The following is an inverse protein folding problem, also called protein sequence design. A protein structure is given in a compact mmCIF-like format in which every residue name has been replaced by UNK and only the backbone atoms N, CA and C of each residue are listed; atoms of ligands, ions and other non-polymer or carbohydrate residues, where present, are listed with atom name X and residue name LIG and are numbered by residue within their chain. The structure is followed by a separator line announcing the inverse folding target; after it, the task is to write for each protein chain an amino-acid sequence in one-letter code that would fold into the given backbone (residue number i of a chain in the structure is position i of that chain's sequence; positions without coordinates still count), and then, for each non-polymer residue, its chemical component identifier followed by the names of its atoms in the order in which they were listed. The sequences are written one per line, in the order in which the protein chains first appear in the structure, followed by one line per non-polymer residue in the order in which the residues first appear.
data_IF_396506029588
#
_entry.id   IF_396506029588
#
_cell.length_a   1.000
_cell.length_b   1.000
_cell.length_c   1.000
_cell.angle_alpha   90.00
_cell.angle_beta   90.00
_cell.angle_gamma   90.00
#
_symmetry.space_group_name_H-M   'P 1'
#
loop_
_entity.id
_entity.type
_entity.pdbx_description
1 polymer ?
#
# COMPACT_ATOMS: atom_id res chain seq x y z
N UNK A 1 10.06 -13.29 25.96
CA UNK A 1 9.25 -11.98 25.15
C UNK A 1 7.98 -12.12 25.64
N UNK A 2 7.32 -10.69 25.93
CA UNK A 2 5.54 -10.71 26.95
C UNK A 2 4.93 -10.68 25.51
N UNK A 3 3.67 -11.12 25.68
CA UNK A 3 2.63 -11.31 24.61
C UNK A 3 2.55 -9.73 23.99
N UNK A 4 2.30 -8.85 24.82
CA UNK A 4 2.65 -7.23 24.36
C UNK A 4 4.03 -7.08 22.89
N UNK A 5 5.11 -7.11 23.90
CA UNK A 5 6.22 -7.15 23.24
C UNK A 5 6.45 -7.75 21.78
N UNK A 6 5.63 -8.78 21.64
CA UNK A 6 5.71 -10.13 20.63
C UNK A 6 4.53 -8.97 19.85
N UNK A 7 3.05 -8.53 19.96
CA UNK A 7 2.56 -8.31 18.84
C UNK A 7 2.63 -6.52 18.86
N UNK A 8 3.38 -6.11 19.34
CA UNK A 8 4.47 -4.97 18.92
C UNK A 8 5.29 -5.11 17.71
N UNK A 9 6.09 -6.10 18.06
CA UNK A 9 6.87 -6.60 16.78
C UNK A 9 6.41 -6.69 15.87
N UNK A 10 5.36 -7.30 15.76
CA UNK A 10 4.60 -8.25 14.42
C UNK A 10 3.98 -6.63 13.95
N UNK A 11 3.06 -5.95 14.75
CA UNK A 11 2.20 -4.61 13.63
C UNK A 11 3.23 -3.91 13.98
N UNK A 12 4.84 -3.70 13.94
CA UNK A 12 5.86 -2.41 13.41
C UNK A 12 6.39 -3.04 12.40
N UNK A 13 6.32 -4.48 12.03
CA UNK A 13 6.79 -5.16 11.00
C UNK A 13 6.11 -5.36 9.69
N UNK A 14 4.69 -5.40 9.93
CA UNK A 14 3.64 -5.05 9.08
C UNK A 14 3.66 -3.97 8.77
N UNK A 15 3.71 -2.90 9.34
CA UNK A 15 4.03 -1.67 9.25
C UNK A 15 4.69 -1.17 7.81
N UNK A 16 6.32 -1.56 8.22
CA UNK A 16 7.38 -1.09 7.24
C UNK A 16 7.14 -2.62 6.42
N UNK A 17 6.20 -3.33 6.48
CA UNK A 17 5.96 -4.01 5.26
C UNK A 17 5.53 -3.03 3.81
N UNK A 18 3.97 -2.80 4.93
CA UNK A 18 2.96 -1.87 4.16
C UNK A 18 3.88 -0.64 3.27
N UNK A 19 4.35 -0.09 4.17
CA UNK A 19 5.55 1.31 3.27
C UNK A 19 6.48 0.60 2.29
N UNK A 20 7.72 -0.55 2.47
CA UNK A 20 8.84 -0.47 2.19
C UNK A 20 8.00 -0.88 0.58
N UNK A 21 7.09 -2.35 0.64
CA UNK A 21 6.48 -2.63 -0.46
C UNK A 21 5.84 -1.32 -1.24
N UNK A 22 5.10 -1.02 -0.62
CA UNK A 22 4.21 0.38 -1.72
C UNK A 22 5.25 1.40 -2.35
N UNK A 23 6.15 1.36 -1.36
CA UNK A 23 7.57 2.24 -1.94
C UNK A 23 7.87 1.39 -3.20
N UNK A 24 8.51 -0.06 -3.06
CA UNK A 24 9.11 -1.06 -3.68
C UNK A 24 8.14 -0.93 -5.05
N UNK A 25 7.28 -1.21 -5.02
CA UNK A 25 6.09 -1.44 -6.16
C UNK A 25 6.16 0.17 -7.27
N UNK A 26 6.25 1.25 -6.34
CA UNK A 26 5.98 2.50 -7.26
C UNK A 26 7.09 2.35 -7.97
N UNK A 27 8.50 2.22 -7.03
CA UNK A 27 9.49 1.97 -8.16
C UNK A 27 9.78 1.71 -8.88
N UNK A 28 9.87 0.34 -8.81
CA UNK A 28 10.15 -0.59 -9.55
C UNK A 28 9.15 -0.54 -11.18
N UNK A 29 7.94 -0.29 -10.88
CA UNK A 29 6.90 0.17 -11.62
C UNK A 29 7.13 1.23 -12.88
N UNK A 30 7.44 2.82 -12.30
CA UNK A 30 7.88 3.55 -12.75
C UNK A 30 8.71 3.29 -13.74
N UNK A 31 10.36 3.06 -13.01
CA UNK A 31 11.55 2.00 -14.13
C UNK A 31 11.14 1.52 -14.95
N UNK A 32 10.14 0.48 -15.43
CA UNK A 32 9.78 -0.57 -16.20
C UNK A 32 9.05 0.30 -17.05
N UNK A 33 7.98 1.00 -16.91
CA UNK A 33 7.50 1.78 -17.70
C UNK A 33 8.41 2.84 -18.54
N UNK A 34 8.98 3.55 -17.95
CA UNK A 34 10.00 4.32 -18.60
C UNK A 34 10.87 3.71 -20.03
N UNK A 35 11.14 2.55 -19.86
CA UNK A 35 11.69 1.90 -21.22
C UNK A 35 10.81 1.69 -22.07
N UNK A 36 9.73 1.76 -22.12
CA UNK A 36 8.42 1.89 -23.32
C UNK A 36 8.48 0.10 -23.83
N UNK A 37 9.17 -0.81 -23.20
CA UNK A 37 9.13 -2.21 -23.52
C UNK A 37 8.23 -2.93 -22.98
N UNK A 38 6.85 -3.74 -23.65
CA UNK A 38 6.03 -3.96 -23.30
C UNK A 38 6.32 -5.57 -22.52
N UNK A 39 7.52 -5.88 -22.98
CA UNK A 39 7.99 -7.37 -22.45
C UNK A 39 8.57 -7.11 -21.08
N UNK A 40 9.50 -6.11 -21.04
CA UNK A 40 9.86 -5.62 -19.31
C UNK A 40 8.93 -5.31 -18.69
N UNK A 41 7.27 -4.28 -19.20
CA UNK A 41 6.86 -3.78 -18.30
C UNK A 41 6.00 -4.71 -18.07
N UNK A 42 5.48 -5.98 -18.46
CA UNK A 42 4.57 -6.95 -18.53
C UNK A 42 5.23 -8.03 -17.75
N UNK A 43 6.41 -7.98 -17.39
CA UNK A 43 7.72 -8.89 -16.18
C UNK A 43 7.27 -8.19 -14.83
N UNK A 44 7.62 -7.08 -14.83
CA UNK A 44 7.34 -6.29 -13.64
C UNK A 44 6.54 -5.87 -13.61
N UNK A 45 5.28 -5.67 -13.91
CA UNK A 45 3.67 -5.64 -13.37
C UNK A 45 3.42 -6.72 -12.83
N UNK A 46 3.69 -7.74 -13.71
CA UNK A 46 3.53 -9.86 -12.82
C UNK A 46 3.96 -9.43 -11.31
N UNK A 47 5.17 -9.41 -11.62
CA UNK A 47 5.87 -9.35 -10.15
C UNK A 47 5.05 -8.45 -9.33
N UNK A 48 5.27 -7.26 -9.24
CA UNK A 48 4.50 -5.88 -8.76
C UNK A 48 3.00 -6.64 -7.84
N UNK A 49 2.33 -7.09 -8.94
CA UNK A 49 0.76 -7.99 -8.79
C UNK A 49 0.95 -8.70 -7.87
N UNK A 50 2.19 -9.59 -7.92
CA UNK A 50 2.82 -10.91 -6.50
C UNK A 50 2.70 -9.76 -4.92
N UNK A 51 3.43 -9.39 -5.45
CA UNK A 51 4.48 -8.53 -4.53
C UNK A 51 3.30 -7.97 -3.69
N UNK A 52 2.39 -7.38 -4.23
CA UNK A 52 0.93 -6.32 -3.45
C UNK A 52 0.38 -7.52 -3.13
N UNK A 53 -0.19 -8.29 -3.54
CA UNK A 53 -0.75 -9.53 -3.19
C UNK A 53 -0.30 -10.51 -1.64
N UNK A 54 0.83 -10.58 -1.71
CA UNK A 54 1.55 -11.27 -0.85
C UNK A 54 1.61 -10.82 0.60
N UNK A 55 2.41 -9.39 0.22
CA UNK A 55 2.92 -8.57 1.30
C UNK A 55 1.65 -7.91 1.67
N UNK A 56 1.27 -6.89 1.09
CA UNK A 56 0.79 -5.64 0.80
C UNK A 56 -0.70 -6.12 1.73
N UNK A 57 -1.54 -6.93 0.86
CA UNK A 57 -2.66 -7.30 1.28
C UNK A 57 -2.80 -7.94 2.53
N UNK A 58 -1.77 -8.96 2.94
CA UNK A 58 -1.55 -9.85 4.00
C UNK A 58 -1.62 -8.71 4.88
N UNK A 59 -0.33 -7.92 4.89
CA UNK A 59 -0.20 -6.37 6.39
C UNK A 59 -1.19 -5.75 6.12
N UNK A 60 -1.57 -5.55 5.22
CA UNK A 60 -3.17 -4.53 5.99
C UNK A 60 -4.29 -5.03 6.07
N UNK A 61 -4.30 -6.52 6.47
CA UNK A 61 -4.85 -7.65 6.90
C UNK A 61 -4.67 -7.20 8.56
N UNK A 62 -2.90 -7.83 8.83
CA UNK A 62 -2.88 -8.01 9.98
C UNK A 62 -2.78 -6.67 10.75
N UNK A 63 -2.34 -5.31 10.16
CA UNK A 63 -2.69 -3.86 10.92
C UNK A 63 -3.58 -3.74 11.88
N UNK A 64 -5.10 -3.73 11.23
CA UNK A 64 -5.93 -3.16 12.20
C UNK A 64 -6.02 -4.55 13.08
N UNK A 65 -5.50 -5.61 12.92
CA UNK A 65 -5.98 -7.00 14.08
C UNK A 65 -5.19 -6.91 15.09
N UNK A 66 -3.77 -6.52 14.53
CA UNK A 66 -2.41 -6.22 15.95
C UNK A 66 -2.61 -4.92 16.20
N UNK A 67 -2.99 -4.07 15.31
CA UNK A 67 -2.94 -2.52 15.84
C UNK A 67 -4.10 -2.72 17.40
N UNK A 68 -5.33 -3.48 16.93
CA UNK A 68 -6.75 -3.79 17.90
C UNK A 68 -6.09 -4.60 19.46
N UNK A 69 -5.30 -5.72 19.23
CA UNK A 69 -4.74 -6.09 20.00
C UNK A 69 -3.66 -5.75 20.79
N UNK A 70 -2.89 -4.47 20.00
CA UNK A 70 -2.74 -3.90 21.35
C UNK A 70 -3.09 -2.55 21.78
N UNK A 71 -3.95 -2.26 21.27
CA UNK A 71 -4.60 -1.48 22.40
C UNK A 71 -5.56 -1.74 23.41
N UNK A 72 -5.59 -2.60 23.46
CA UNK A 72 -6.39 -3.82 24.39
C UNK A 72 -5.22 -4.53 25.57
N UNK A 73 -4.31 -4.75 24.81
CA UNK A 73 -3.30 -5.25 25.75
C UNK A 73 -2.00 -3.78 26.53
N UNK A 74 -2.43 -3.13 25.87
CA UNK A 74 -1.88 -1.56 26.43
C UNK A 74 -2.70 -0.76 28.00
N UNK A 75 -4.26 -1.26 27.37
CA UNK A 75 -5.15 -0.54 28.08
C UNK A 75 -5.73 1.33 27.37
N UNK A 76 -5.37 0.93 26.25
CA UNK A 76 -5.57 2.44 25.25
C UNK A 76 -6.97 2.70 25.32
N UNK A 77 -7.72 3.36 24.79
CA UNK A 77 -9.02 3.77 24.74
C UNK A 77 -8.85 3.76 23.31
N UNK A 78 -9.68 2.87 22.32
CA UNK A 78 -10.17 3.55 21.36
C UNK A 78 -9.88 4.95 20.34
N UNK A 79 -11.01 5.38 21.50
CA UNK A 79 -11.52 7.07 21.75
C UNK A 79 -10.16 7.98 21.26
N UNK A 80 -8.89 7.55 21.48
CA UNK A 80 -7.50 8.33 21.41
C UNK A 80 -7.85 8.98 20.28
N UNK A 81 -7.36 10.63 20.13
CA UNK A 81 -7.51 11.20 19.17
C UNK A 81 -6.53 10.38 17.96
N UNK A 82 -4.98 10.31 18.44
CA UNK A 82 -4.31 9.89 17.15
C UNK A 82 -4.66 8.70 16.74
N UNK A 83 -5.73 7.43 17.23
CA UNK A 83 -6.32 6.26 16.94
C UNK A 83 -7.04 6.68 15.77
N UNK A 84 -8.33 7.24 16.49
CA UNK A 84 -9.24 7.64 15.67
C UNK A 84 -9.01 8.26 14.15
N UNK A 85 -7.73 9.12 13.87
CA UNK A 85 -7.06 9.35 13.05
C UNK A 85 -6.55 8.88 12.11
N UNK A 86 -5.78 7.70 12.74
CA UNK A 86 -5.08 6.66 12.51
C UNK A 86 -5.88 5.53 11.15
N UNK A 87 -6.71 5.34 11.72
CA UNK A 87 -8.20 4.46 11.15
C UNK A 87 -8.73 5.06 10.42
N UNK A 88 -9.13 6.52 10.58
CA UNK A 88 -9.48 7.29 9.56
C UNK A 88 -8.55 7.35 7.92
N UNK A 89 -7.15 7.58 8.43
CA UNK A 89 -6.38 7.49 7.22
C UNK A 89 -5.85 6.04 6.84
N UNK A 90 -6.51 5.50 7.54
CA UNK A 90 -6.13 3.61 7.37
C UNK A 90 -7.19 3.27 5.93
N UNK A 91 -8.72 3.87 6.40
CA UNK A 91 -10.03 3.82 5.88
C UNK A 91 -9.46 4.15 3.98
N UNK A 92 -8.84 5.47 4.63
CA UNK A 92 -8.47 6.39 3.26
C UNK A 92 -7.52 5.65 2.47
N UNK A 93 -6.66 5.35 2.84
CA UNK A 93 -5.33 4.54 1.96
C UNK A 93 -6.03 3.70 1.54
N UNK A 94 -7.05 2.39 2.21
CA UNK A 94 -7.80 1.57 1.41
C UNK A 94 -8.75 1.79 0.30
N UNK A 95 -9.02 2.99 0.32
CA UNK A 95 -9.86 3.43 -0.94
C UNK A 95 -9.19 3.67 -1.92
N UNK A 96 -8.26 4.00 -1.54
CA UNK A 96 -7.05 4.70 -3.21
C UNK A 96 -6.28 3.05 -3.25
N UNK A 97 -5.97 2.24 -2.89
CA UNK A 97 -5.21 1.00 -2.95
C UNK A 97 -6.67 -0.03 -3.62
N UNK A 98 -7.74 -0.20 -2.79
CA UNK A 98 -8.33 -0.92 -3.73
C UNK A 98 -8.66 -0.73 -5.67
N UNK A 99 -8.71 0.26 -6.30
CA UNK A 99 -8.63 0.56 -7.68
C UNK A 99 -7.62 0.69 -8.09
N UNK A 100 -6.26 0.62 -7.63
CA UNK A 100 -5.12 0.95 -7.36
C UNK A 100 -4.80 -1.07 -8.03
N UNK A 101 -5.34 -1.82 -7.24
CA UNK A 101 -4.48 -3.30 -6.97
C UNK A 101 -5.54 -3.79 -8.85
N UNK A 102 -7.00 -3.11 -9.03
CA UNK A 102 -7.44 -3.76 -10.04
C UNK A 102 -6.70 -2.92 -11.36
N UNK A 103 -6.25 -1.69 -11.39
CA UNK A 103 -5.05 -0.85 -12.35
C UNK A 103 -3.82 -1.65 -12.48
N UNK A 104 -3.47 -1.81 -11.64
CA UNK A 104 -2.40 -3.12 -11.83
C UNK A 104 -2.43 -4.31 -12.68
N UNK A 105 -3.22 -5.04 -11.70
CA UNK A 105 -3.74 -5.91 -12.89
C UNK A 105 -3.61 -5.84 -14.39
N UNK A 106 -4.86 -4.83 -14.85
CA UNK A 106 -5.36 -4.25 -15.68
C UNK A 106 -4.36 -3.62 -16.65
N UNK A 107 -2.66 -2.70 -16.17
CA UNK A 107 -1.55 -2.37 -17.23
C UNK A 107 -0.79 -3.97 -16.95
N UNK A 108 -0.47 -4.71 -16.06
CA UNK A 108 0.06 -5.71 -16.48
C UNK A 108 -0.24 -6.39 -17.85
N UNK A 109 -2.02 -7.00 -18.14
CA UNK A 109 -2.59 -7.59 -18.93
C UNK A 109 -2.74 -6.76 -20.17
N UNK A 110 -2.81 -5.73 -20.31
CA UNK A 110 -2.57 -4.50 -21.53
C UNK A 110 -1.06 -4.48 -22.27
N UNK A 111 0.12 -4.99 -21.19
CA UNK A 111 1.90 -4.52 -21.60
C UNK A 111 1.91 -6.03 -22.08
N UNK A 112 1.32 -7.45 -21.01
CA UNK A 112 1.64 -8.30 -22.03
C UNK A 112 0.52 -9.03 -23.40
N UNK A 113 -0.36 -8.45 -23.66
CA UNK A 113 -1.14 -8.35 -25.20
C UNK A 113 -0.22 -7.72 -25.73
N UNK A 114 0.37 -6.59 -25.85
CA UNK A 114 1.49 -5.53 -26.38
C UNK A 114 2.60 -6.49 -26.71
N UNK A 115 3.29 -7.33 -25.81
CA UNK A 115 4.17 -7.62 -26.03
C UNK A 115 3.87 -8.78 -26.85
N UNK A 116 2.80 -9.79 -26.68
CA UNK A 116 2.56 -10.88 -27.37
C UNK A 116 2.29 -10.35 -28.98
N UNK A 117 1.76 -9.28 -28.96
CA UNK A 117 1.18 -8.67 -30.44
C UNK A 117 2.45 -8.07 -31.52
N UNK A 118 3.15 -7.90 -30.42
CA UNK A 118 4.78 -7.20 -31.16
C UNK A 118 4.55 -5.32 -31.33
N UNK A 119 3.57 -5.46 -30.84
CA UNK A 119 2.65 -4.06 -30.52
C UNK A 119 3.33 -2.77 -30.10
N UNK A 120 2.89 -1.67 -29.73
CA UNK A 120 3.08 -0.76 -29.53
C UNK A 120 1.94 -0.34 -27.75
N UNK A 121 2.87 0.03 -26.69
CA UNK A 121 1.45 0.10 -25.85
C UNK A 121 0.23 1.04 -26.34
N UNK A 122 -0.89 0.77 -25.83
CA UNK A 122 -2.23 1.29 -26.33
C UNK A 122 -2.08 2.87 -25.19
N UNK A 123 -3.13 4.00 -25.83
CA UNK A 123 -3.45 4.89 -24.70
C UNK A 123 -4.44 4.67 -23.85
N UNK A 124 -4.88 3.13 -23.61
CA UNK A 124 -5.92 3.18 -22.71
C UNK A 124 -4.66 2.47 -21.32
N UNK A 125 -3.61 2.07 -21.73
CA UNK A 125 -2.39 1.62 -20.79
C UNK A 125 -1.77 3.26 -20.22
N UNK A 126 -1.56 4.15 -20.55
CA UNK A 126 -1.13 5.42 -20.30
C UNK A 126 -2.23 5.85 -19.72
N UNK A 127 -3.43 6.05 -19.94
CA UNK A 127 -4.61 7.20 -19.16
C UNK A 127 -4.20 6.39 -17.83
N UNK A 128 -4.17 4.82 -17.22
CA UNK A 128 -4.51 3.78 -16.64
C UNK A 128 -3.44 3.98 -15.20
N UNK A 129 -1.93 4.07 -16.53
CA UNK A 129 -0.82 4.42 -15.44
C UNK A 129 -0.79 5.81 -15.15
N UNK A 130 -1.33 6.66 -15.51
CA UNK A 130 -1.48 7.96 -14.56
C UNK A 130 -2.20 8.11 -13.74
N UNK A 131 -3.75 7.25 -13.64
CA UNK A 131 -3.91 7.47 -12.54
C UNK A 131 -3.88 6.50 -11.49
N UNK A 132 -3.53 5.56 -11.68
CA UNK A 132 -2.10 4.35 -10.94
C UNK A 132 -1.00 5.62 -10.16
N UNK A 133 -0.33 5.99 -10.73
CA UNK A 133 0.46 7.08 -10.37
C UNK A 133 -0.22 7.68 -9.71
N UNK A 134 -0.82 8.82 -9.91
CA UNK A 134 -1.46 9.83 -8.91
C UNK A 134 -2.34 9.17 -7.90
N UNK A 135 -2.91 8.48 -7.93
CA UNK A 135 -3.33 7.64 -6.50
C UNK A 135 -2.39 7.14 -5.64
N UNK A 136 -1.10 6.95 -6.05
CA UNK A 136 0.19 6.33 -5.31
C UNK A 136 0.08 7.22 -4.25
N UNK A 137 0.58 8.40 -4.46
CA UNK A 137 0.76 10.00 -3.65
C UNK A 137 -0.22 10.23 -2.60
N UNK A 138 -1.33 10.10 -2.40
CA UNK A 138 -2.08 10.37 -1.68
C UNK A 138 -2.20 9.08 -0.34
N UNK A 139 -2.39 7.79 -1.06
CA UNK A 139 -2.40 6.57 -0.20
C UNK A 139 -0.73 6.57 0.40
N UNK A 140 0.30 6.60 -0.47
CA UNK A 140 1.83 6.87 0.09
C UNK A 140 1.50 7.75 1.62
N UNK A 141 1.15 8.77 1.27
CA UNK A 141 1.22 10.29 2.27
C UNK A 141 0.32 9.83 3.68
N UNK A 142 -0.71 9.16 3.38
CA UNK A 142 -1.74 8.96 4.58
C UNK A 142 -0.56 8.00 5.52
N UNK A 143 -0.22 6.73 4.44
CA UNK A 143 0.92 5.38 5.66
C UNK A 143 1.81 6.33 6.28
N UNK A 144 2.61 7.29 5.51
CA UNK A 144 3.27 7.97 6.46
C UNK A 144 2.92 9.09 7.52
N UNK A 145 1.40 9.51 7.22
CA UNK A 145 0.68 10.05 8.28
C UNK A 145 0.75 9.38 9.49
N UNK A 146 0.28 8.43 9.14
CA UNK A 146 -0.41 6.81 10.52
C UNK A 146 1.19 6.99 11.12
N UNK A 147 2.02 6.40 10.41
CA UNK A 147 3.38 5.85 10.60
C UNK A 147 3.67 7.09 12.10
N UNK A 148 3.85 8.41 11.58
CA UNK A 148 3.92 9.42 12.29
C UNK A 148 3.44 9.91 13.69
N UNK A 149 2.08 9.30 13.52
CA UNK A 149 0.68 9.15 14.22
C UNK A 149 1.25 8.27 15.44
N UNK A 150 1.17 6.86 15.21
CA UNK A 150 1.99 6.17 16.12
C UNK A 150 3.44 6.26 17.03
N UNK A 151 4.38 7.11 15.88
CA UNK A 151 5.36 7.35 16.83
C UNK A 151 5.51 8.43 17.83
N UNK A 152 4.28 9.39 17.52
CA UNK A 152 4.16 11.06 18.40
C UNK A 152 3.06 11.01 19.09
N UNK A 153 2.19 10.03 19.38
CA UNK A 153 1.29 10.10 20.10
C UNK A 153 0.23 11.31 20.35
N UNK A 154 0.75 12.11 19.27
CA UNK A 154 -0.48 13.82 19.70
C UNK A 154 -1.47 13.48 20.63
N UNK A 155 -1.40 14.29 21.59
CA UNK A 155 -3.00 14.50 22.28
C UNK A 155 -3.72 15.37 21.13
N UNK A 156 -4.40 14.97 21.09
CA UNK A 156 -5.86 15.22 19.82
C UNK A 156 -7.07 15.20 20.33
N UNK A 157 -7.40 16.62 20.95
CA UNK A 157 -8.81 16.76 21.46
C UNK A 157 -10.20 16.67 20.30
N UNK A 158 -10.23 15.54 19.78
CA UNK A 158 -11.04 15.32 18.79
C UNK A 158 -12.55 15.33 19.50
N UNK A 159 -13.03 14.80 20.68
CA UNK A 159 -14.31 14.75 21.37
C UNK A 159 -14.02 15.62 22.61
#
# INVERSE_FOLDING_TARGET
MDYENLLRLVHVVGATVLLGTGAGIAFFMVMAVRTRNPALIAHVAGTVVVADTLFTATAAVLQPVTGYLLVEAIGWSLWEGWIVLSLALYVLTGLFWLPVVRIQMRLRDLARQAAADGGALTAEFDRLYRIWFACGFPAFAAVVAIVWLMLTKPDLALF
#
